data_IF_478764840274
#
_entry.id   IF_478764840274
#
_cell.length_a   1.000
_cell.length_b   1.000
_cell.length_c   1.000
_cell.angle_alpha   90.00
_cell.angle_beta   90.00
_cell.angle_gamma   90.00
#
_symmetry.space_group_name_H-M   'P 1'
#
loop_
_entity.id
_entity.type
_entity.pdbx_description
1 polymer ?
#
# COMPACT_ATOMS: atom_id res chain seq x y z
N UNK A 1 23.91 32.38 20.97
CA UNK A 1 24.12 30.67 21.01
C UNK A 1 23.22 30.91 18.91
N UNK A 2 22.47 31.53 19.07
CA UNK A 2 21.82 31.83 17.32
C UNK A 2 22.14 32.86 16.39
N UNK A 3 22.92 33.55 16.94
CA UNK A 3 23.81 34.39 15.88
C UNK A 3 25.10 33.68 15.69
N UNK A 4 25.99 33.05 15.79
CA UNK A 4 26.96 31.89 15.85
C UNK A 4 26.86 31.20 14.70
N UNK A 5 25.34 31.19 14.77
CA UNK A 5 24.65 29.50 14.24
C UNK A 5 24.10 30.54 12.48
N UNK A 6 23.76 31.47 12.92
CA UNK A 6 23.45 32.77 11.59
C UNK A 6 24.93 32.70 10.94
N UNK A 7 26.02 33.46 11.43
CA UNK A 7 27.21 33.97 11.14
C UNK A 7 28.04 32.83 9.88
N UNK A 8 27.76 31.05 10.64
CA UNK A 8 28.44 30.31 10.29
C UNK A 8 27.89 29.00 9.28
N UNK A 9 26.48 28.77 9.63
CA UNK A 9 25.60 27.49 8.96
C UNK A 9 24.58 27.94 7.92
N UNK A 10 24.66 27.15 6.87
CA UNK A 10 23.93 26.74 5.73
C UNK A 10 22.40 26.76 5.89
N UNK A 11 22.11 27.52 4.67
CA UNK A 11 19.99 27.40 4.49
C UNK A 11 19.32 26.46 5.44
N UNK A 12 19.97 25.04 5.34
CA UNK A 12 19.24 23.73 5.37
C UNK A 12 19.12 24.22 7.13
N UNK A 13 20.10 24.48 8.12
CA UNK A 13 20.11 24.03 9.49
C UNK A 13 19.39 25.24 10.00
N UNK A 14 19.14 26.34 9.39
CA UNK A 14 18.81 27.49 9.61
C UNK A 14 16.86 26.89 9.67
N UNK A 15 16.86 26.19 8.29
CA UNK A 15 15.23 26.12 8.00
C UNK A 15 15.25 24.95 9.39
N UNK A 16 16.05 23.74 9.47
CA UNK A 16 15.10 22.68 10.77
C UNK A 16 15.01 23.50 11.97
N UNK A 17 16.04 24.25 12.21
CA UNK A 17 16.29 25.36 13.73
C UNK A 17 14.69 25.89 13.71
N UNK A 18 14.57 26.42 12.59
CA UNK A 18 12.82 27.56 12.59
C UNK A 18 11.42 26.41 12.37
N UNK A 19 11.74 25.19 12.03
CA UNK A 19 10.64 24.22 11.66
C UNK A 19 10.58 23.32 13.02
N UNK A 20 12.15 23.34 14.01
CA UNK A 20 11.93 22.33 15.07
C UNK A 20 11.27 23.38 16.32
N UNK A 21 11.70 24.30 15.79
CA UNK A 21 11.61 25.25 17.28
C UNK A 21 10.66 26.04 17.27
N UNK A 22 10.01 26.69 15.91
CA UNK A 22 8.77 27.88 15.35
C UNK A 22 9.43 29.28 16.35
N UNK A 23 8.04 29.29 17.51
CA UNK A 23 7.79 31.00 17.88
C UNK A 23 9.09 30.99 19.13
N UNK A 24 10.12 29.70 19.29
CA UNK A 24 10.88 29.62 20.44
C UNK A 24 12.43 30.15 20.13
N UNK A 25 12.16 30.67 19.18
CA UNK A 25 13.48 31.04 18.18
C UNK A 25 13.26 32.56 18.11
N UNK A 26 13.74 33.28 19.16
CA UNK A 26 13.80 35.05 19.08
C UNK A 26 15.15 34.98 18.18
N UNK A 27 14.26 35.73 16.43
CA UNK A 27 15.54 36.31 15.98
C UNK A 27 15.15 37.64 16.16
N UNK A 28 16.44 38.04 16.86
CA UNK A 28 16.98 39.67 17.78
C UNK A 28 17.92 40.19 16.28
N UNK A 29 18.20 41.38 16.32
CA UNK A 29 18.80 42.66 15.55
C UNK A 29 20.33 42.30 15.30
N UNK A 30 20.78 41.40 16.80
CA UNK A 30 22.29 40.86 16.37
C UNK A 30 22.18 39.32 15.65
N UNK A 31 20.96 38.83 15.12
CA UNK A 31 21.15 37.42 14.01
C UNK A 31 20.61 38.17 13.11
N UNK A 32 20.39 38.86 12.86
CA UNK A 32 19.78 39.44 11.02
C UNK A 32 20.71 40.47 10.88
N UNK A 33 21.64 41.15 11.62
CA UNK A 33 22.89 41.76 11.35
C UNK A 33 24.27 40.42 10.18
N UNK A 34 24.26 39.26 11.70
CA UNK A 34 24.77 38.32 11.34
C UNK A 34 24.96 37.66 10.09
N UNK A 35 23.43 36.91 9.74
CA UNK A 35 23.15 37.14 8.46
C UNK A 35 23.92 37.65 7.39
N UNK A 36 23.53 38.97 7.63
CA UNK A 36 23.56 39.81 6.23
C UNK A 36 25.17 39.93 6.21
N UNK A 37 25.91 40.10 7.28
CA UNK A 37 27.35 39.93 7.29
C UNK A 37 28.07 38.10 6.64
N UNK A 38 27.08 36.91 6.58
CA UNK A 38 27.90 36.11 5.66
C UNK A 38 28.32 36.04 4.26
N UNK A 39 28.40 35.99 3.71
CA UNK A 39 29.07 35.82 2.37
C UNK A 39 29.31 34.60 1.36
N UNK A 40 29.11 33.38 2.30
CA UNK A 40 28.62 32.47 2.02
C UNK A 40 26.95 31.80 1.60
N UNK A 41 26.00 32.19 2.72
CA UNK A 41 25.17 31.86 2.73
C UNK A 41 23.81 32.69 3.14
N UNK A 42 24.56 34.29 3.44
CA UNK A 42 23.44 34.90 3.51
C UNK A 42 22.28 35.35 2.84
N UNK A 43 22.77 35.35 1.82
CA UNK A 43 21.22 36.07 1.11
C UNK A 43 20.32 35.03 1.17
N UNK A 44 20.56 33.43 1.04
CA UNK A 44 19.69 32.47 1.20
C UNK A 44 18.98 31.93 2.75
N UNK A 45 19.88 32.07 3.55
CA UNK A 45 19.33 32.46 5.07
C UNK A 45 18.40 33.77 5.57
N UNK A 46 18.60 34.84 4.52
CA UNK A 46 17.85 36.15 4.78
C UNK A 46 16.28 36.12 4.27
N UNK A 47 16.57 35.24 2.91
CA UNK A 47 15.67 34.84 2.05
C UNK A 47 14.41 33.54 3.29
N UNK A 48 14.59 32.55 3.83
CA UNK A 48 13.97 31.65 4.86
C UNK A 48 13.35 32.27 5.86
N UNK A 49 14.61 33.33 6.31
CA UNK A 49 14.04 34.44 7.65
C UNK A 49 13.05 34.92 7.03
N UNK A 50 12.95 35.83 5.91
CA UNK A 50 11.84 36.48 5.81
C UNK A 50 10.52 35.73 5.67
N UNK A 51 11.06 34.75 4.61
CA UNK A 51 9.24 34.23 4.12
C UNK A 51 8.61 33.47 5.54
N UNK A 52 9.71 33.00 6.71
CA UNK A 52 8.83 32.59 7.89
C UNK A 52 8.88 33.37 8.53
N UNK A 53 9.33 34.35 9.00
CA UNK A 53 9.22 35.21 10.51
C UNK A 53 10.22 37.14 9.70
N UNK A 54 9.43 36.91 8.66
CA UNK A 54 9.10 38.42 7.75
C UNK A 54 8.95 40.28 8.49
N UNK A 55 7.74 39.61 9.36
CA UNK A 55 7.24 40.12 10.31
C UNK A 55 7.97 40.31 11.53
N UNK A 56 8.78 39.82 12.20
CA UNK A 56 9.53 39.90 13.20
C UNK A 56 11.16 40.73 12.62
N UNK A 57 11.25 40.86 11.57
CA UNK A 57 12.41 41.26 10.92
C UNK A 57 12.67 42.62 10.62
N UNK A 58 13.44 43.41 11.08
CA UNK A 58 13.77 44.95 10.81
C UNK A 58 14.50 44.85 10.15
N UNK A 59 14.88 45.30 9.26
CA UNK A 59 15.67 46.05 8.81
C UNK A 59 16.16 47.23 8.97
N UNK A 60 17.14 47.40 9.90
CA UNK A 60 17.88 48.73 10.78
C UNK A 60 19.01 48.99 9.31
N UNK A 61 19.49 50.33 10.02
CA UNK A 61 20.77 50.84 8.93
C UNK A 61 21.86 49.73 9.34
N UNK A 62 22.09 49.57 10.40
CA UNK A 62 23.26 48.55 10.89
C UNK A 62 23.20 47.33 9.92
N UNK A 63 22.00 46.70 9.90
CA UNK A 63 22.25 45.33 8.84
C UNK A 63 22.22 45.81 6.99
N UNK A 64 21.63 46.78 6.90
CA UNK A 64 22.07 47.45 5.33
C UNK A 64 23.50 47.65 5.21
N UNK A 65 23.87 47.92 6.30
CA UNK A 65 26.14 48.28 6.06
C UNK A 65 26.29 47.21 6.28
N UNK A 66 25.88 46.35 7.32
CA UNK A 66 26.06 44.50 7.21
C UNK A 66 26.31 44.14 6.26
N UNK A 67 25.32 44.20 5.34
CA UNK A 67 25.01 43.74 3.71
C UNK A 67 26.12 44.41 2.66
N UNK A 68 26.08 45.61 3.09
CA UNK A 68 27.34 46.40 2.24
C UNK A 68 28.72 46.23 1.60
N UNK A 69 29.19 46.10 3.08
CA UNK A 69 30.30 45.44 3.77
C UNK A 69 30.43 43.48 2.93
N UNK A 70 29.02 43.08 2.13
CA UNK A 70 29.62 41.51 2.09
C UNK A 70 29.65 41.78 0.75
N UNK A 71 30.84 41.79 0.01
CA UNK A 71 30.81 42.33 -1.72
C UNK A 71 30.93 41.17 -2.47
N UNK A 72 30.41 40.05 -1.86
CA UNK A 72 29.44 38.76 -2.82
C UNK A 72 28.45 38.50 -2.74
N UNK A 73 27.55 38.93 -1.69
CA UNK A 73 25.74 38.55 -1.34
C UNK A 73 25.27 40.26 -0.85
N UNK A 74 26.30 41.22 -1.41
CA UNK A 74 25.51 42.53 -1.43
C UNK A 74 24.65 43.08 -2.23
N UNK A 75 24.94 42.48 -3.35
CA UNK A 75 23.66 43.26 -4.61
C UNK A 75 22.21 42.05 -4.64
N UNK A 76 22.19 40.51 -4.12
CA UNK A 76 21.51 39.75 -3.96
C UNK A 76 20.63 40.24 -2.86
N UNK A 77 21.82 40.82 -1.56
CA UNK A 77 20.45 41.03 -0.31
C UNK A 77 20.08 42.38 -0.58
N UNK A 78 20.29 43.43 -1.56
CA UNK A 78 20.12 44.76 -1.90
C UNK A 78 18.57 44.65 -2.67
N UNK A 79 18.91 43.38 -3.67
CA UNK A 79 17.62 43.00 -4.57
C UNK A 79 16.34 42.32 -3.32
N UNK A 80 16.98 41.41 -2.49
CA UNK A 80 16.04 40.90 -1.64
C UNK A 80 15.29 41.49 -0.82
N UNK A 81 15.87 42.66 0.12
CA UNK A 81 15.39 44.32 0.83
C UNK A 81 14.39 44.72 -0.29
N UNK A 82 14.68 45.77 -1.17
CA UNK A 82 13.70 46.34 -1.94
C UNK A 82 12.80 45.29 -2.88
N UNK A 83 12.98 43.95 -2.81
CA UNK A 83 11.09 42.89 -2.95
C UNK A 83 10.36 42.47 -2.23
N UNK A 84 11.27 42.63 -0.86
CA UNK A 84 10.38 42.31 -0.03
C UNK A 84 9.81 43.56 1.17
N UNK A 85 10.68 44.83 0.74
CA UNK A 85 9.83 45.63 1.39
C UNK A 85 10.09 47.18 0.53
N UNK A 86 9.01 47.37 -0.19
CA UNK A 86 9.00 48.59 -1.55
C UNK A 86 9.11 49.73 -0.25
N UNK A 87 10.26 49.81 -0.06
CA UNK A 87 11.14 51.17 0.37
C UNK A 87 10.54 52.02 -0.38
N UNK A 88 9.64 53.38 0.12
CA UNK A 88 9.60 54.70 -0.64
C UNK A 88 10.77 55.45 -0.96
N UNK A 89 11.82 54.66 -0.95
CA UNK A 89 13.25 55.38 -1.30
C UNK A 89 13.32 55.70 -2.53
N UNK A 90 12.70 56.59 -3.18
CA UNK A 90 12.83 57.44 -4.17
C UNK A 90 14.18 57.44 -5.01
N UNK A 91 14.06 57.13 -6.58
CA UNK A 91 15.21 56.84 -6.71
C UNK A 91 16.10 58.12 -7.20
N UNK A 92 15.37 59.15 -6.89
CA UNK A 92 15.97 60.50 -7.53
C UNK A 92 16.85 61.04 -6.68
N UNK A 93 17.04 60.75 -5.35
CA UNK A 93 17.91 61.35 -4.37
C UNK A 93 19.51 61.48 -4.59
N UNK A 94 19.89 60.98 -5.66
CA UNK A 94 21.17 61.03 -5.88
C UNK A 94 21.31 62.81 -6.42
N UNK A 95 21.27 63.34 -5.79
CA UNK A 95 21.19 64.56 -6.11
C UNK A 95 22.66 65.23 -6.03
N UNK A 96 22.80 65.87 -7.49
CA UNK A 96 24.35 66.66 -7.68
C UNK A 96 24.42 67.81 -6.52
N UNK A 97 25.75 68.26 -6.04
CA UNK A 97 25.99 69.17 -4.98
C UNK A 97 25.47 70.35 -4.67
N UNK A 98 24.31 70.49 -5.61
CA UNK A 98 24.17 72.03 -6.09
C UNK A 98 23.31 72.62 -5.48
N UNK A 99 22.09 71.79 -4.60
CA UNK A 99 20.53 72.73 -3.71
C UNK A 99 20.70 72.03 -2.81
N UNK A 100 21.60 72.71 -1.62
CA UNK A 100 21.72 72.78 -0.39
C UNK A 100 20.67 74.04 -0.22
N UNK A 101 20.40 74.77 -0.84
CA UNK A 101 19.40 75.88 0.03
C UNK A 101 17.95 76.08 -0.46
N UNK A 102 17.50 75.32 -1.34
CA UNK A 102 16.08 75.06 -0.93
C UNK A 102 15.40 73.66 -0.45
N UNK A 103 15.89 72.96 0.18
CA UNK A 103 15.59 71.92 1.35
C UNK A 103 15.43 72.43 2.81
N UNK A 104 16.28 73.98 3.50
CA UNK A 104 15.94 74.18 4.40
C UNK A 104 14.87 75.06 4.33
N UNK A 105 14.17 75.51 3.63
CA UNK A 105 12.71 76.74 3.35
C UNK A 105 11.46 75.27 3.34
N UNK A 106 11.60 74.13 2.68
CA UNK A 106 10.81 73.03 3.51
C UNK A 106 10.81 72.79 4.55
N UNK A 107 11.85 72.30 5.14
CA UNK A 107 11.51 71.88 6.69
C UNK A 107 10.96 73.11 7.49
N UNK A 108 11.34 74.39 7.27
CA UNK A 108 10.90 75.11 8.08
C UNK A 108 8.89 75.47 7.79
N UNK A 109 8.93 75.46 6.60
CA UNK A 109 7.02 75.22 6.27
C UNK A 109 6.64 73.77 6.99
N UNK A 110 7.54 73.34 7.59
CA UNK A 110 6.13 72.02 8.62
C UNK A 110 6.18 72.08 9.79
N UNK A 111 6.91 73.63 10.43
CA UNK A 111 7.18 73.89 11.83
C UNK A 111 5.14 74.81 11.76
N UNK A 112 4.87 74.71 11.50
CA UNK A 112 3.46 75.63 11.52
C UNK A 112 2.20 74.88 11.15
N UNK A 113 2.21 73.36 10.86
CA UNK A 113 0.95 72.55 10.95
C UNK A 113 0.65 73.16 12.58
N UNK A 114 -0.83 72.99 12.26
CA UNK A 114 -1.87 73.25 13.85
C UNK A 114 -1.67 71.84 14.30
N UNK A 115 -1.47 72.55 15.66
CA UNK A 115 -1.74 71.11 16.63
C UNK A 115 -2.49 69.70 16.32
N UNK A 116 -3.86 70.23 16.10
CA UNK A 116 -4.76 69.49 15.45
C UNK A 116 -4.54 69.22 13.95
N UNK A 117 -3.58 69.41 13.31
CA UNK A 117 -3.21 68.52 12.06
C UNK A 117 -2.18 67.47 12.16
N UNK A 118 -1.68 67.47 12.91
CA UNK A 118 -0.80 66.84 13.42
C UNK A 118 -1.27 65.58 14.41
N UNK A 119 -2.56 65.62 15.47
CA UNK A 119 -3.43 64.93 15.53
C UNK A 119 -3.84 64.25 14.84
N UNK A 120 -4.76 64.72 13.93
CA UNK A 120 -5.24 64.08 12.84
C UNK A 120 -4.88 63.20 12.15
N UNK A 121 -3.34 63.76 11.67
CA UNK A 121 -2.42 62.32 11.01
C UNK A 121 -2.34 61.42 11.97
N UNK A 122 -1.76 61.27 13.24
CA UNK A 122 -1.91 60.31 14.50
C UNK A 122 -3.11 59.54 14.45
N UNK A 123 -3.87 59.98 14.35
CA UNK A 123 -5.09 59.26 14.34
C UNK A 123 -5.47 58.38 13.29
N UNK A 124 -5.12 59.19 11.91
CA UNK A 124 -5.55 58.93 11.02
C UNK A 124 -4.42 57.42 10.64
N UNK A 125 -3.21 57.69 10.57
CA UNK A 125 -2.00 56.32 10.92
C UNK A 125 -2.42 55.57 11.75
N UNK A 126 -2.91 55.76 12.82
CA UNK A 126 -3.47 54.59 13.57
C UNK A 126 -4.20 53.91 13.67
N UNK A 127 -5.81 54.25 13.17
CA UNK A 127 -6.40 53.62 11.80
C UNK A 127 -5.73 53.02 11.22
N UNK A 128 -5.29 53.47 10.10
CA UNK A 128 -4.61 52.50 8.99
C UNK A 128 -3.78 51.51 9.39
N UNK A 129 -2.86 51.52 10.70
CA UNK A 129 -2.30 50.08 11.02
C UNK A 129 -3.55 49.57 11.91
N UNK A 130 -4.36 49.76 12.50
CA UNK A 130 -5.26 48.82 12.60
C UNK A 130 -6.10 48.26 11.91
N UNK A 131 -6.37 49.15 10.61
CA UNK A 131 -6.80 48.29 9.52
C UNK A 131 -5.63 47.44 8.97
N UNK A 132 -4.48 47.38 8.82
CA UNK A 132 -3.47 46.59 8.20
C UNK A 132 -3.80 45.38 9.31
N UNK A 133 -3.56 45.76 10.42
CA UNK A 133 -3.46 44.23 11.32
C UNK A 133 -5.18 43.40 11.28
N UNK A 134 -6.03 43.93 11.15
CA UNK A 134 -7.21 43.04 11.30
C UNK A 134 -7.37 42.50 9.37
N UNK A 135 -6.73 43.25 8.25
CA UNK A 135 -6.24 42.66 7.01
C UNK A 135 -5.34 41.26 7.08
N UNK A 136 -4.03 41.40 8.49
CA UNK A 136 -3.49 40.23 7.99
C UNK A 136 -4.24 39.45 9.32
N UNK A 137 -4.87 39.37 9.90
CA UNK A 137 -5.68 38.39 10.78
C UNK A 137 -6.71 37.80 9.66
N UNK A 138 -7.58 38.15 9.32
CA UNK A 138 -8.24 37.87 7.95
C UNK A 138 -7.28 37.00 7.17
N UNK A 139 -6.02 36.98 6.31
CA UNK A 139 -5.21 36.42 5.20
C UNK A 139 -5.00 35.24 6.55
N UNK A 140 -4.64 35.08 7.61
CA UNK A 140 -4.15 34.00 8.50
C UNK A 140 -5.07 33.45 8.26
N UNK A 141 -6.58 33.87 8.90
CA UNK A 141 -7.70 32.66 8.95
C UNK A 141 -7.91 32.12 8.04
N UNK A 142 -8.24 32.93 6.75
CA UNK A 142 -7.68 32.06 5.32
C UNK A 142 -6.90 31.10 5.01
N UNK A 143 -5.84 31.35 5.02
CA UNK A 143 -5.20 30.30 4.72
C UNK A 143 -4.72 28.97 5.82
N UNK A 144 -5.28 29.60 6.90
CA UNK A 144 -5.48 28.20 7.66
C UNK A 144 -6.40 27.28 7.43
N UNK A 145 -7.61 27.95 7.20
CA UNK A 145 -9.21 27.65 5.93
C UNK A 145 -8.77 26.85 4.76
N UNK A 146 -7.74 27.04 4.32
CA UNK A 146 -7.63 26.52 3.03
C UNK A 146 -6.55 25.25 3.58
N UNK A 147 -5.52 25.36 4.52
CA UNK A 147 -4.58 24.33 4.48
C UNK A 147 -5.85 23.04 5.61
N UNK A 148 -6.79 23.55 6.21
CA UNK A 148 -7.68 22.58 6.73
C UNK A 148 -8.45 21.98 5.56
N UNK A 149 -8.78 22.91 4.89
CA UNK A 149 -9.25 21.91 3.61
C UNK A 149 -8.98 20.87 2.54
N UNK A 150 -7.72 20.79 2.41
CA UNK A 150 -6.40 20.53 2.18
C UNK A 150 -5.82 19.15 2.73
N UNK A 151 -5.66 19.34 3.99
CA UNK A 151 -5.93 18.18 5.00
C UNK A 151 -7.23 17.41 5.35
N UNK A 152 -8.32 17.90 5.15
CA UNK A 152 -9.43 17.21 5.24
C UNK A 152 -10.06 16.24 3.64
N UNK A 153 -8.93 17.00 2.34
CA UNK A 153 -9.26 16.55 0.87
C UNK A 153 -8.46 14.77 1.12
N UNK A 154 -6.99 15.37 1.45
CA UNK A 154 -6.19 14.41 1.81
C UNK A 154 -6.25 12.96 2.46
N UNK A 155 -7.16 13.07 3.85
CA UNK A 155 -7.97 12.71 4.13
C UNK A 155 -8.89 11.56 3.54
N UNK A 156 -10.20 12.27 2.70
CA UNK A 156 -10.95 11.80 1.86
C UNK A 156 -10.24 10.84 1.00
N UNK A 157 -9.47 11.56 0.00
CA UNK A 157 -8.64 10.52 -0.86
C UNK A 157 -8.11 9.55 -0.28
N UNK A 158 -7.38 9.43 0.91
CA UNK A 158 -6.48 8.01 1.32
C UNK A 158 -7.79 7.34 2.40
N UNK A 159 -8.79 7.55 2.44
CA UNK A 159 -10.08 7.05 3.11
C UNK A 159 -10.73 6.16 1.91
N UNK A 160 -10.55 6.81 0.84
CA UNK A 160 -11.36 6.21 -0.65
C UNK A 160 -10.22 4.78 -1.36
N UNK A 161 -8.65 5.32 -1.40
CA UNK A 161 -7.99 4.46 -1.38
C UNK A 161 -7.91 3.19 -0.61
N UNK A 162 -8.27 3.23 0.97
CA UNK A 162 -8.29 2.05 1.93
C UNK A 162 -9.44 1.69 1.58
N UNK A 163 -10.53 1.85 1.13
CA UNK A 163 -11.83 1.78 0.87
C UNK A 163 -11.76 0.33 -0.49
N UNK A 164 -11.08 1.00 -1.42
CA UNK A 164 -10.54 0.49 -3.39
C UNK A 164 -9.87 -0.70 -2.46
N UNK A 165 -8.91 -0.70 -1.61
CA UNK A 165 -8.34 -1.60 -1.28
C UNK A 165 -8.60 -2.78 -0.75
N UNK A 166 -9.57 -2.69 0.18
CA UNK A 166 -10.10 -3.61 0.93
C UNK A 166 -11.03 -4.45 0.41
N UNK A 167 -12.12 -3.67 -0.85
CA UNK A 167 -12.56 -4.21 -1.44
C UNK A 167 -12.20 -5.36 -2.30
N UNK A 168 -10.91 -4.87 -3.77
CA UNK A 168 -9.77 -5.86 -4.04
C UNK A 168 -9.59 -6.93 -2.92
N UNK A 169 -8.82 -6.84 -1.93
CA UNK A 169 -8.91 -7.75 -1.14
C UNK A 169 -9.99 -8.96 -1.31
N UNK A 170 -11.20 -8.44 -0.73
CA UNK A 170 -12.69 -9.17 -0.51
C UNK A 170 -12.83 -10.11 -1.64
N UNK A 171 -12.45 -9.25 -3.16
CA UNK A 171 -12.81 -9.80 -4.42
C UNK A 171 -11.67 -10.88 -4.58
N UNK A 172 -10.42 -10.40 -4.20
CA UNK A 172 -9.49 -11.93 -4.09
C UNK A 172 -9.30 -12.93 -3.54
N UNK A 173 -10.05 -12.76 -2.67
CA UNK A 173 -10.56 -13.92 -1.07
C UNK A 173 -11.24 -14.33 -1.29
N UNK A 174 -12.70 -13.95 -2.24
CA UNK A 174 -13.92 -14.80 -3.36
C UNK A 174 -13.66 -15.45 -3.90
N UNK A 175 -12.95 -15.04 -4.40
CA UNK A 175 -12.02 -15.97 -5.48
C UNK A 175 -11.37 -16.80 -5.61
N UNK A 176 -10.50 -16.29 -4.60
CA UNK A 176 -9.78 -18.09 -3.88
C UNK A 176 -10.92 -18.69 -3.20
N UNK A 177 -11.96 -19.03 -2.44
CA UNK A 177 -12.62 -19.30 -1.97
C UNK A 177 -13.72 -20.05 -2.82
N UNK A 178 -14.32 -19.56 -3.88
CA UNK A 178 -14.72 -20.33 -5.06
C UNK A 178 -13.38 -21.59 -5.83
N UNK A 179 -12.69 -21.03 -6.07
CA UNK A 179 -11.51 -22.37 -6.24
C UNK A 179 -11.67 -23.19 -5.93
N UNK A 180 -11.64 -23.08 -4.34
CA UNK A 180 -11.38 -23.86 -2.93
C UNK A 180 -12.74 -25.12 -3.07
N UNK A 181 -13.68 -24.39 -3.66
CA UNK A 181 -14.96 -25.17 -3.82
C UNK A 181 -15.00 -25.87 -4.75
N UNK A 182 -14.77 -25.26 -5.63
CA UNK A 182 -14.49 -26.47 -7.55
C UNK A 182 -13.53 -27.22 -7.07
N UNK A 183 -12.23 -27.05 -6.44
CA UNK A 183 -11.33 -28.02 -6.41
C UNK A 183 -12.14 -29.10 -5.48
N UNK A 184 -13.05 -28.56 -4.03
CA UNK A 184 -13.48 -29.86 -3.26
C UNK A 184 -14.50 -30.60 -4.26
N UNK A 185 -15.40 -29.67 -4.80
CA UNK A 185 -16.29 -30.62 -5.95
C UNK A 185 -15.63 -31.13 -7.01
N UNK A 186 -14.65 -31.17 -7.40
CA UNK A 186 -14.00 -32.10 -8.38
C UNK A 186 -13.53 -33.31 -7.56
N UNK A 187 -12.94 -33.19 -6.68
CA UNK A 187 -12.41 -34.15 -5.67
C UNK A 187 -13.14 -34.90 -5.23
N UNK A 188 -14.35 -34.29 -4.75
CA UNK A 188 -15.40 -35.21 -4.37
C UNK A 188 -16.05 -35.95 -5.49
N UNK A 189 -16.34 -35.46 -6.57
CA UNK A 189 -17.11 -36.04 -8.13
C UNK A 189 -15.69 -37.36 -7.99
N UNK A 190 -14.60 -36.62 -8.35
CA UNK A 190 -13.62 -38.27 -8.63
C UNK A 190 -13.24 -39.18 -7.74
N UNK A 191 -13.67 -39.11 -6.55
CA UNK A 191 -13.71 -40.10 -5.11
C UNK A 191 -14.98 -40.85 -5.08
N UNK A 192 -16.08 -40.35 -5.64
CA UNK A 192 -17.45 -41.38 -5.77
C UNK A 192 -17.39 -41.98 -7.30
N UNK A 193 -16.60 -41.68 -8.26
CA UNK A 193 -16.44 -41.84 -9.42
C UNK A 193 -15.48 -43.01 -9.17
N UNK A 194 -14.51 -42.95 -8.68
CA UNK A 194 -13.56 -44.01 -8.14
C UNK A 194 -13.83 -44.99 -7.17
N UNK A 195 -14.92 -45.46 -6.35
CA UNK A 195 -15.63 -45.51 -5.69
C UNK A 195 -16.59 -46.78 -6.35
N UNK A 196 -17.46 -45.71 -7.33
CA UNK A 196 -18.56 -46.83 -7.88
C UNK A 196 -17.49 -48.15 -8.63
N UNK A 197 -16.60 -47.42 -9.53
CA UNK A 197 -15.29 -48.37 -9.99
C UNK A 197 -15.10 -49.26 -9.06
N UNK A 198 -14.42 -49.61 -8.66
CA UNK A 198 -14.31 -50.12 -7.06
C UNK A 198 -15.09 -50.95 -7.20
N UNK A 199 -16.64 -50.45 -6.65
CA UNK A 199 -17.61 -51.51 -6.34
C UNK A 199 -18.47 -52.38 -7.46
N UNK A 200 -18.17 -51.77 -8.71
CA UNK A 200 -18.06 -52.96 -9.57
C UNK A 200 -16.88 -54.25 -10.33
N UNK A 201 -16.17 -53.23 -10.25
CA UNK A 201 -14.76 -54.33 -9.78
C UNK A 201 -14.92 -55.47 -8.78
N UNK A 202 -15.41 -55.51 -7.61
CA UNK A 202 -15.68 -56.29 -6.93
C UNK A 202 -17.35 -57.25 -7.04
N UNK A 203 -18.12 -56.58 -7.98
CA UNK A 203 -19.24 -57.16 -7.96
C UNK A 203 -18.77 -58.20 -9.60
N UNK A 204 -17.73 -57.70 -10.25
CA UNK A 204 -17.79 -58.66 -11.47
C UNK A 204 -16.80 -59.88 -11.23
N UNK A 205 -15.51 -59.30 -10.02
CA UNK A 205 -15.08 -60.47 -9.29
C UNK A 205 -15.73 -61.64 -8.81
N UNK A 206 -16.67 -60.80 -8.03
CA UNK A 206 -17.55 -61.91 -7.20
C UNK A 206 -18.30 -63.03 -8.26
N UNK A 207 -19.44 -62.31 -9.11
CA UNK A 207 -19.75 -62.92 -10.02
C UNK A 207 -18.76 -64.17 -11.25
N UNK A 208 -17.74 -64.07 -11.13
CA UNK A 208 -16.65 -64.55 -11.94
C UNK A 208 -16.48 -65.76 -11.00
N UNK A 209 -16.44 -65.48 -9.45
CA UNK A 209 -15.83 -66.31 -8.70
C UNK A 209 -17.51 -67.63 -8.80
N UNK A 210 -17.97 -67.02 -8.90
CA UNK A 210 -19.75 -68.12 -8.53
C UNK A 210 -19.38 -68.79 -9.72
N UNK A 211 -19.30 -67.79 -11.06
CA UNK A 211 -19.20 -68.97 -12.23
C UNK A 211 -18.22 -69.88 -12.34
N UNK A 212 -17.13 -69.57 -11.98
CA UNK A 212 -15.89 -70.71 -11.20
C UNK A 212 -16.12 -72.22 -10.56
N UNK A 213 -17.38 -71.47 -9.39
CA UNK A 213 -17.40 -72.26 -8.80
C UNK A 213 -18.25 -73.33 -8.96
N UNK A 214 -19.44 -72.54 -10.02
CA UNK A 214 -20.55 -73.74 -10.42
C UNK A 214 -19.83 -74.33 -11.90
N UNK A 215 -19.30 -73.79 -12.70
CA UNK A 215 -18.40 -74.78 -13.42
C UNK A 215 -17.62 -75.76 -12.64
N UNK A 216 -16.96 -75.61 -11.63
CA UNK A 216 -16.27 -76.83 -11.13
C UNK A 216 -17.30 -78.09 -10.54
N UNK A 217 -17.81 -77.72 -9.83
CA UNK A 217 -19.39 -78.30 -9.62
C UNK A 217 -20.37 -79.10 -10.32
N UNK A 218 -20.42 -78.70 -11.94
CA UNK A 218 -20.88 -79.36 -12.35
C UNK A 218 -19.80 -80.24 -13.08
N UNK A 219 -18.69 -80.15 -13.26
CA UNK A 219 -17.64 -81.18 -13.65
C UNK A 219 -17.46 -82.29 -12.34
N UNK A 220 -17.48 -81.83 -11.01
CA UNK A 220 -17.48 -82.52 -10.31
C UNK A 220 -18.62 -83.81 -10.29
N UNK A 221 -19.69 -83.20 -10.89
CA UNK A 221 -21.35 -84.26 -10.99
C UNK A 221 -21.43 -85.15 -12.42
N UNK A 222 -20.54 -84.30 -13.48
CA UNK A 222 -20.20 -85.30 -14.49
C UNK A 222 -19.22 -85.78 -14.62
N UNK A 223 -18.33 -86.05 -14.07
CA UNK A 223 -17.18 -86.84 -13.43
C UNK A 223 -17.71 -88.12 -12.28
N UNK A 224 -18.37 -87.84 -11.75
CA UNK A 224 -18.89 -88.83 -10.84
C UNK A 224 -20.05 -89.19 -11.12
N UNK A 225 -20.85 -89.06 -12.11
CA UNK A 225 -21.89 -89.79 -13.04
C UNK A 225 -21.16 -90.95 -14.37
N UNK A 226 -20.02 -90.26 -14.86
CA UNK A 226 -18.99 -91.18 -15.45
C UNK A 226 -18.68 -92.28 -14.97
N UNK A 227 -17.87 -91.89 -13.23
CA UNK A 227 -17.58 -93.02 -12.87
C UNK A 227 -18.89 -94.17 -12.15
N UNK A 228 -20.01 -93.76 -12.06
CA UNK A 228 -21.19 -94.26 -12.11
C UNK A 228 -21.46 -95.18 -13.14
N UNK A 229 -21.75 -94.47 -14.15
CA UNK A 229 -21.78 -95.64 -16.05
C UNK A 229 -20.49 -96.45 -16.03
N UNK A 230 -19.29 -96.42 -15.33
CA UNK A 230 -18.19 -96.77 -15.28
C UNK A 230 -18.68 -97.97 -14.43
N UNK A 231 -18.89 -97.81 -13.66
CA UNK A 231 -19.32 -99.57 -12.35
C UNK A 231 -20.61 -99.69 -12.77
N UNK A 232 -21.41 -99.74 -12.82
CA UNK A 232 -22.68 -100.15 -13.86
C UNK A 232 -22.39 -101.26 -15.07
N UNK A 233 -21.05 -100.61 -15.72
CA UNK A 233 -20.50 -101.01 -17.06
C UNK A 233 -19.83 -102.50 -16.72
N UNK A 234 -19.19 -101.88 -15.58
CA UNK A 234 -18.29 -103.23 -14.92
C UNK A 234 -19.63 -104.21 -14.37
N UNK A 235 -20.40 -104.29 -13.42
CA UNK A 235 -21.31 -104.61 -13.46
C UNK A 235 -21.82 -105.81 -14.00
N UNK A 236 -22.66 -105.13 -14.74
CA UNK A 236 -23.31 -105.87 -16.27
C UNK A 236 -22.08 -106.58 -16.75
N UNK A 237 -21.36 -106.16 -17.49
CA UNK A 237 -19.90 -107.24 -17.91
C UNK A 237 -19.90 -108.53 -16.61
N UNK A 238 -19.56 -108.00 -15.58
CA UNK A 238 -19.54 -109.57 -14.44
C UNK A 238 -20.80 -110.18 -14.40
N UNK A 239 -21.92 -109.90 -14.71
CA UNK A 239 -23.22 -110.69 -14.50
C UNK A 239 -23.34 -111.30 -15.94
N UNK A 240 -23.21 -110.71 -17.12
CA UNK A 240 -23.17 -111.85 -18.26
C UNK A 240 -22.04 -112.58 -18.16
N UNK A 241 -21.17 -112.52 -17.96
CA UNK A 241 -19.77 -113.28 -17.52
C UNK A 241 -20.41 -114.63 -16.91
N UNK A 242 -20.99 -114.30 -15.66
CA UNK A 242 -21.15 -115.56 -14.78
C UNK A 242 -22.38 -116.27 -15.44
N UNK A 243 -23.35 -115.24 -15.88
CA UNK A 243 -24.62 -115.74 -16.95
C UNK A 243 -24.02 -117.24 -17.60
N UNK A 244 -22.87 -116.22 -18.74
CA UNK A 244 -22.24 -117.31 -19.38
C UNK A 244 -22.01 -118.75 -18.97
N UNK A 245 -20.96 -118.29 -17.65
CA UNK A 245 -20.01 -119.54 -17.04
C UNK A 245 -21.57 -120.32 -16.58
N UNK A 246 -22.93 -120.59 -15.94
CA UNK A 246 -23.94 -121.19 -15.14
C UNK A 246 -24.49 -121.63 -16.62
N UNK A 247 -24.74 -121.21 -18.20
CA UNK A 247 -24.90 -121.91 -19.08
C UNK A 247 -24.69 -123.01 -19.38
N UNK A 248 -23.27 -122.45 -19.30
CA UNK A 248 -21.75 -123.74 -19.98
C UNK A 248 -22.27 -124.54 -18.78
N UNK A 249 -22.33 -124.19 -17.70
CA UNK A 249 -22.04 -125.41 -16.56
C UNK A 249 -23.30 -126.35 -16.72
N UNK A 250 -24.38 -125.71 -17.04
CA UNK A 250 -26.18 -126.42 -17.32
C UNK A 250 -25.91 -127.14 -18.63
N UNK A 251 -25.37 -126.68 -19.61
CA UNK A 251 -24.94 -127.60 -20.74
C UNK A 251 -23.80 -128.75 -20.56
N UNK A 252 -23.02 -128.26 -19.89
CA UNK A 252 -22.43 -129.51 -19.48
C UNK A 252 -23.10 -130.67 -18.36
N UNK A 253 -23.68 -130.19 -17.71
CA UNK A 253 -24.60 -131.45 -16.81
C UNK A 253 -25.65 -131.86 -18.08
N UNK A 254 -26.33 -131.20 -18.52
CA UNK A 254 -27.32 -131.57 -19.57
C UNK A 254 -26.25 -133.13 -20.53
N UNK A 255 -25.56 -132.67 -20.72
CA UNK A 255 -24.46 -133.44 -21.67
C UNK A 255 -24.13 -134.56 -20.76
N UNK A 256 -23.47 -134.78 -19.49
CA UNK A 256 -23.63 -135.58 -18.76
C UNK A 256 -25.03 -136.38 -18.63
N UNK A 257 -25.75 -136.20 -18.35
CA UNK A 257 -27.03 -136.48 -18.07
C UNK A 257 -27.61 -137.10 -19.32
N UNK A 258 -27.12 -137.06 -20.54
CA UNK A 258 -27.61 -137.49 -21.95
C UNK A 258 -26.68 -138.84 -22.37
N UNK A 259 -25.37 -138.93 -21.38
CA UNK A 259 -24.47 -140.40 -21.45
C UNK A 259 -24.46 -141.19 -20.51
N UNK A 260 -25.85 -140.91 -19.80
CA UNK A 260 -25.97 -142.25 -18.43
C UNK A 260 -27.70 -142.82 -18.83
#
# INVERSE_FOLDING_TARGET
MVQIIAGSFHEEVMTLLLDCRGDDVMITDGVVKAVAGNSWSGSRVMKVLLDRRGDDIKITDEVVEAAAGNSWAAKELDCLFRSFWDVDSDPQAIASPSDLSETKREQDSLKSLSAEEKKRKNIESAIEQQRSAERRKEINIAKMAEDIELANRKRAVNLQLALQQKEEAAKSRAERMQKVKDQEETAAQTRIEGAQKIKMQEEAAGQAKRERTSKAEAFQMAAEEQKRIRQQRQELIRAVADQRRKEKRERHLEMIANYF
#
